data_IF_270006822775
#
_entry.id   IF_270006822775
#
_cell.length_a   1.000
_cell.length_b   1.000
_cell.length_c   1.000
_cell.angle_alpha   90.00
_cell.angle_beta   90.00
_cell.angle_gamma   90.00
#
_symmetry.space_group_name_H-M   'P 1'
#
loop_
_entity.id
_entity.type
_entity.pdbx_description
1 polymer ?
#
# COMPACT_ATOMS: atom_id res chain seq x y z
N UNK A 1 14.51 22.20 5.58
CA UNK A 1 13.53 22.48 5.53
C UNK A 1 12.56 21.71 4.73
N UNK A 2 12.38 22.11 3.30
CA UNK A 2 11.91 21.39 2.52
C UNK A 2 12.13 20.04 1.87
N UNK A 3 13.47 19.68 2.08
CA UNK A 3 14.41 17.92 2.12
C UNK A 3 14.06 16.99 3.16
N UNK A 4 14.31 17.80 4.58
CA UNK A 4 13.46 17.04 6.09
C UNK A 4 12.40 16.49 6.04
N UNK A 5 11.31 17.41 5.39
CA UNK A 5 10.07 17.18 5.60
C UNK A 5 9.81 15.53 4.56
N UNK A 6 10.43 15.84 3.39
CA UNK A 6 10.38 14.34 2.80
C UNK A 6 10.97 13.33 3.18
N UNK A 7 12.17 13.55 4.18
CA UNK A 7 12.48 12.32 4.65
C UNK A 7 12.11 12.04 5.42
N UNK A 8 10.94 12.70 6.48
CA UNK A 8 10.21 12.48 7.50
C UNK A 8 8.59 12.27 6.69
N UNK A 9 8.21 12.31 5.60
CA UNK A 9 7.00 12.07 4.82
C UNK A 9 7.24 10.59 4.69
N UNK A 10 8.33 10.53 3.60
CA UNK A 10 8.90 8.37 3.78
C UNK A 10 8.50 7.75 4.78
N UNK A 11 9.24 8.30 5.83
CA UNK A 11 9.86 7.25 7.01
C UNK A 11 8.19 7.17 7.49
N UNK A 12 7.38 7.82 7.53
CA UNK A 12 5.66 8.06 7.54
C UNK A 12 5.46 6.80 7.31
N UNK A 13 5.07 7.03 5.91
CA UNK A 13 4.64 6.49 4.95
C UNK A 13 5.12 5.14 5.15
N UNK A 14 6.70 4.56 5.25
CA UNK A 14 7.17 3.21 5.43
C UNK A 14 6.73 2.51 7.05
N UNK A 15 6.57 3.55 7.72
CA UNK A 15 5.75 2.86 9.67
C UNK A 15 4.80 2.32 9.27
N UNK A 16 3.75 3.51 8.13
CA UNK A 16 2.12 2.82 8.21
C UNK A 16 2.12 1.64 7.37
N UNK A 17 3.07 1.42 6.12
CA UNK A 17 3.33 0.05 5.05
C UNK A 17 3.19 -0.62 6.01
N UNK A 18 4.70 -1.24 6.87
CA UNK A 18 4.56 -2.26 8.11
C UNK A 18 3.67 -2.23 8.98
N UNK A 19 2.98 -1.29 9.17
CA UNK A 19 1.97 -1.61 9.92
C UNK A 19 0.65 -2.07 9.49
N UNK A 20 0.40 -1.45 8.27
CA UNK A 20 -0.47 -2.66 7.28
C UNK A 20 -0.24 -3.37 6.81
N UNK A 21 1.23 -4.01 6.91
CA UNK A 21 1.28 -5.23 6.20
C UNK A 21 1.38 -6.11 7.39
N UNK A 22 1.82 -5.97 8.49
CA UNK A 22 1.17 -6.97 9.85
C UNK A 22 -0.15 -7.01 10.12
N UNK A 23 -1.25 -5.87 10.29
CA UNK A 23 -2.36 -5.96 10.24
C UNK A 23 -3.04 -6.83 9.04
N UNK A 24 -2.66 -6.52 7.75
CA UNK A 24 -3.54 -7.42 6.80
C UNK A 24 -2.53 -9.25 7.34
N UNK A 25 -1.52 -9.63 7.29
CA UNK A 25 -1.14 -10.46 7.64
C UNK A 25 -1.50 -11.42 8.91
N UNK A 26 -1.64 -10.39 9.73
CA UNK A 26 -2.80 -10.97 11.20
C UNK A 26 -4.21 -11.46 10.77
N UNK A 27 -4.61 -10.41 10.02
CA UNK A 27 -6.05 -10.54 9.59
C UNK A 27 -6.61 -11.76 8.80
N UNK A 28 -5.56 -11.95 7.48
CA UNK A 28 -5.50 -12.83 6.73
C UNK A 28 -5.56 -14.59 7.89
N UNK A 29 -4.73 -15.08 8.32
CA UNK A 29 -4.33 -15.91 9.82
C UNK A 29 -5.97 -16.11 10.33
N UNK A 30 -5.48 -14.93 10.74
CA UNK A 30 -7.24 -14.91 11.57
C UNK A 30 -8.43 -15.49 10.80
N UNK A 31 -8.81 -14.90 9.50
CA UNK A 31 -9.83 -15.03 9.11
C UNK A 31 -10.00 -16.54 8.36
N UNK A 32 -9.28 -17.29 7.73
CA UNK A 32 -8.66 -18.38 7.74
C UNK A 32 -8.94 -19.14 8.79
N UNK A 33 -8.77 -19.18 10.32
CA UNK A 33 -9.27 -19.93 10.94
C UNK A 33 -10.58 -19.97 11.40
N UNK A 34 -11.13 -18.79 11.27
CA UNK A 34 -12.57 -18.18 11.53
C UNK A 34 -13.58 -18.66 10.97
N UNK A 35 -12.75 -18.74 9.08
CA UNK A 35 -13.64 -19.47 8.26
C UNK A 35 -13.55 -21.19 8.11
N UNK A 36 -12.55 -21.52 8.76
CA UNK A 36 -12.54 -23.08 8.81
C UNK A 36 -13.47 -23.62 10.25
N UNK A 37 -12.79 -22.60 11.40
CA UNK A 37 -14.21 -23.07 12.18
C UNK A 37 -15.72 -22.89 12.22
N UNK A 38 -16.23 -21.72 11.33
CA UNK A 38 -17.21 -21.77 11.04
C UNK A 38 -17.89 -22.75 10.18
N UNK A 39 -17.41 -23.07 8.74
CA UNK A 39 -16.97 -24.22 7.78
C UNK A 39 -17.69 -25.37 9.06
N UNK A 40 -16.44 -25.57 9.90
CA UNK A 40 -16.94 -27.01 10.54
C UNK A 40 -18.05 -27.05 11.49
N UNK A 41 -18.66 -26.08 11.65
CA UNK A 41 -19.93 -25.45 12.84
C UNK A 41 -21.09 -26.07 12.05
N UNK A 42 -21.06 -25.22 10.54
CA UNK A 42 -22.04 -25.77 9.51
C UNK A 42 -22.22 -26.78 9.07
N UNK A 43 -21.10 -27.64 9.18
CA UNK A 43 -20.95 -28.87 8.49
C UNK A 43 -21.46 -30.10 9.25
N UNK A 44 -21.64 -29.42 10.82
CA UNK A 44 -22.09 -30.28 11.97
C UNK A 44 -23.21 -30.33 11.62
N UNK A 45 -23.94 -29.19 11.63
CA UNK A 45 -25.21 -28.53 12.07
C UNK A 45 -26.41 -29.22 10.91
N UNK A 46 -25.66 -29.63 9.78
CA UNK A 46 -26.01 -29.93 8.27
C UNK A 46 -25.91 -31.78 8.83
N UNK A 47 -24.80 -32.51 9.18
CA UNK A 47 -25.42 -33.83 9.67
C UNK A 47 -26.13 -34.32 10.68
N UNK A 48 -26.36 -33.24 11.44
CA UNK A 48 -27.89 -33.05 12.54
C UNK A 48 -28.80 -33.47 11.71
N UNK A 49 -28.95 -31.93 10.91
CA UNK A 49 -30.17 -32.14 9.69
C UNK A 49 -30.28 -33.67 9.32
N UNK A 50 -29.45 -33.87 8.80
CA UNK A 50 -29.45 -35.25 8.03
C UNK A 50 -29.58 -36.47 8.32
N UNK A 51 -28.88 -36.59 9.83
CA UNK A 51 -29.32 -37.53 10.72
C UNK A 51 -30.64 -37.85 11.11
N UNK A 52 -31.20 -36.69 11.18
CA UNK A 52 -33.15 -36.49 11.92
C UNK A 52 -33.94 -36.79 10.39
N UNK A 53 -33.33 -36.79 9.56
CA UNK A 53 -34.37 -37.27 8.46
C UNK A 53 -33.97 -38.59 8.05
N UNK A 54 -32.75 -38.94 8.29
CA UNK A 54 -32.42 -40.32 7.99
C UNK A 54 -33.11 -41.45 9.28
N UNK A 55 -33.64 -40.74 10.62
CA UNK A 55 -34.08 -41.53 11.39
C UNK A 55 -35.43 -41.14 11.18
N UNK A 56 -36.46 -40.58 10.69
CA UNK A 56 -37.28 -40.35 9.82
C UNK A 56 -37.65 -41.34 9.02
N UNK A 57 -36.91 -41.21 8.08
CA UNK A 57 -37.21 -42.55 6.97
C UNK A 57 -37.47 -43.82 7.87
N UNK A 58 -35.85 -44.23 8.55
CA UNK A 58 -35.97 -45.27 9.33
C UNK A 58 -37.23 -45.97 9.92
N UNK A 59 -37.84 -44.90 10.66
CA UNK A 59 -39.46 -45.29 11.22
C UNK A 59 -40.38 -45.23 10.20
N UNK A 60 -40.65 -44.62 9.04
CA UNK A 60 -41.35 -44.87 7.97
C UNK A 60 -41.55 -45.83 7.36
N UNK A 61 -40.07 -46.73 7.12
CA UNK A 61 -39.99 -47.85 6.26
C UNK A 61 -40.16 -48.99 6.82
N UNK A 62 -39.51 -48.82 8.35
CA UNK A 62 -39.49 -50.19 8.98
C UNK A 62 -40.27 -50.64 10.00
N UNK A 63 -41.32 -49.02 10.72
CA UNK A 63 -42.00 -49.19 11.61
C UNK A 63 -41.81 -48.81 13.11
N UNK A 64 -40.52 -49.04 13.17
CA UNK A 64 -39.40 -49.57 14.77
C UNK A 64 -39.08 -48.30 14.72
N UNK A 65 -39.57 -47.40 15.86
CA UNK A 65 -38.26 -46.20 16.68
C UNK A 65 -37.54 -46.91 17.46
N UNK A 66 -35.71 -46.39 17.60
CA UNK A 66 -35.23 -47.03 18.56
C UNK A 66 -36.08 -46.10 19.82
N UNK A 67 -36.48 -45.89 20.13
CA UNK A 67 -37.04 -44.79 21.27
C UNK A 67 -38.11 -44.99 21.62
N UNK A 68 -39.06 -46.46 21.24
CA UNK A 68 -40.20 -47.02 21.61
C UNK A 68 -40.15 -48.00 23.20
N UNK A 69 -38.87 -48.18 23.20
CA UNK A 69 -38.83 -49.09 23.94
C UNK A 69 -38.50 -49.01 25.58
N UNK A 70 -38.15 -47.37 25.75
CA UNK A 70 -37.77 -46.76 27.51
C UNK A 70 -38.97 -45.75 27.59
N UNK A 71 -40.28 -45.51 26.91
CA UNK A 71 -40.87 -44.16 27.66
C UNK A 71 -42.05 -45.00 27.64
N UNK A 72 -42.64 -45.39 26.63
CA UNK A 72 -44.18 -45.61 27.13
C UNK A 72 -44.60 -47.00 27.31
N UNK A 73 -45.27 -46.58 28.51
CA UNK A 73 -46.40 -47.54 29.17
C UNK A 73 -47.48 -47.92 28.34
N UNK A 74 -48.54 -49.13 28.62
CA UNK A 74 -49.48 -49.33 27.48
C UNK A 74 -50.64 -48.31 27.00
N UNK A 75 -50.06 -47.56 26.26
CA UNK A 75 -50.94 -46.81 24.83
C UNK A 75 -51.45 -47.47 24.08
N UNK A 76 -52.82 -47.20 23.64
CA UNK A 76 -53.26 -48.25 22.24
C UNK A 76 -51.78 -47.25 21.24
N UNK A 77 -52.12 -48.19 20.45
CA UNK A 77 -50.79 -48.41 19.22
C UNK A 77 -50.95 -47.50 17.95
N UNK A 78 -52.32 -46.70 17.92
CA UNK A 78 -52.70 -45.67 17.39
C UNK A 78 -52.29 -44.49 18.41
N UNK A 79 -52.53 -44.42 19.57
CA UNK A 79 -51.94 -42.61 20.50
C UNK A 79 -50.12 -42.89 19.91
N UNK A 80 -50.00 -44.05 20.63
CA UNK A 80 -48.16 -44.26 20.24
C UNK A 80 -47.78 -43.90 18.87
N UNK A 81 -48.34 -44.19 17.76
CA UNK A 81 -47.93 -44.14 16.45
C UNK A 81 -47.69 -41.83 16.49
N UNK A 82 -49.09 -41.16 16.55
CA UNK A 82 -48.96 -40.52 16.38
C UNK A 82 -48.29 -39.13 17.57
N UNK A 83 -47.61 -40.13 18.99
CA UNK A 83 -46.90 -38.94 19.19
C UNK A 83 -45.11 -39.52 18.95
N UNK A 84 -44.99 -40.52 18.17
CA UNK A 84 -44.17 -40.59 17.39
C UNK A 84 -43.82 -39.83 16.33
N UNK A 85 -44.65 -39.77 15.40
CA UNK A 85 -44.68 -38.95 14.35
C UNK A 85 -44.66 -37.48 14.75
N UNK A 86 -44.53 -36.83 15.98
CA UNK A 86 -44.72 -35.62 16.19
C UNK A 86 -43.07 -35.67 16.73
N UNK A 87 -42.88 -35.98 16.91
CA UNK A 87 -41.18 -36.13 17.71
C UNK A 87 -40.66 -36.39 16.47
N UNK A 88 -40.86 -37.04 15.58
CA UNK A 88 -39.77 -36.97 14.67
C UNK A 88 -40.13 -35.84 13.21
N UNK A 89 -41.39 -34.96 13.31
CA UNK A 89 -41.58 -33.47 13.04
C UNK A 89 -40.79 -32.69 13.60
N UNK A 90 -40.82 -32.33 15.03
CA UNK A 90 -40.43 -31.17 15.12
C UNK A 90 -38.81 -31.83 15.26
N UNK A 91 -38.17 -32.87 15.90
CA UNK A 91 -37.17 -33.16 16.02
C UNK A 91 -36.14 -32.33 14.19
N UNK A 92 -36.59 -33.00 13.37
CA UNK A 92 -35.98 -32.41 11.71
C UNK A 92 -36.56 -30.96 12.05
N UNK A 93 -38.04 -30.55 12.40
CA UNK A 93 -38.09 -28.95 12.29
C UNK A 93 -36.85 -28.13 13.09
N UNK A 94 -36.54 -28.49 14.62
CA UNK A 94 -35.40 -27.88 15.23
C UNK A 94 -33.86 -27.86 14.34
N UNK A 95 -33.46 -29.18 14.07
CA UNK A 95 -32.46 -29.46 13.38
C UNK A 95 -32.07 -28.37 12.30
N UNK A 96 -33.21 -28.25 11.33
CA UNK A 96 -33.16 -27.21 9.84
C UNK A 96 -33.25 -25.77 10.78
N UNK A 97 -33.64 -25.53 11.63
CA UNK A 97 -33.93 -24.60 12.33
C UNK A 97 -32.63 -23.77 12.94
N UNK A 98 -31.59 -24.65 13.59
CA UNK A 98 -30.57 -24.51 14.05
C UNK A 98 -29.68 -24.16 12.83
N UNK A 99 -29.42 -25.29 11.78
CA UNK A 99 -28.87 -25.64 10.51
C UNK A 99 -29.10 -23.66 9.57
N UNK A 100 -29.64 -23.06 9.54
CA UNK A 100 -30.59 -21.85 9.17
C UNK A 100 -29.58 -20.84 9.90
N UNK A 101 -30.01 -20.77 11.11
CA UNK A 101 -29.78 -19.81 12.09
C UNK A 101 -28.05 -20.12 11.99
N UNK A 102 -27.31 -20.89 12.23
CA UNK A 102 -25.96 -21.17 11.96
C UNK A 102 -25.39 -20.65 10.73
N UNK A 103 -25.65 -21.28 9.92
CA UNK A 103 -25.99 -20.71 8.17
C UNK A 103 -25.96 -19.16 8.30
N UNK A 104 -26.89 -18.88 8.21
CA UNK A 104 -26.97 -17.20 8.92
C UNK A 104 -25.81 -16.45 9.28
N UNK A 105 -25.56 -16.78 10.61
CA UNK A 105 -24.52 -16.36 11.19
C UNK A 105 -23.31 -16.04 10.63
N UNK A 106 -23.01 -17.87 9.37
CA UNK A 106 -21.71 -18.11 9.01
C UNK A 106 -21.51 -17.12 7.80
N UNK A 107 -23.03 -16.59 6.88
CA UNK A 107 -22.52 -15.28 5.95
C UNK A 107 -22.58 -14.32 6.23
N UNK A 108 -23.14 -13.69 7.70
CA UNK A 108 -22.70 -12.62 8.29
C UNK A 108 -21.38 -12.45 8.66
N UNK A 109 -20.76 -13.66 9.06
CA UNK A 109 -18.96 -13.39 9.38
C UNK A 109 -18.42 -13.77 8.29
N UNK A 110 -18.63 -14.19 6.98
CA UNK A 110 -17.86 -14.33 5.97
C UNK A 110 -18.31 -12.54 4.74
N UNK A 111 -19.12 -12.04 5.49
CA UNK A 111 -19.36 -10.40 5.31
C UNK A 111 -18.64 -9.50 5.86
N UNK A 112 -18.69 -9.75 7.09
CA UNK A 112 -17.41 -8.85 8.19
C UNK A 112 -16.24 -9.30 7.71
N UNK A 113 -15.97 -10.28 7.09
CA UNK A 113 -14.61 -10.40 6.87
C UNK A 113 -14.03 -9.69 5.03
N UNK A 114 -15.42 -10.03 4.31
CA UNK A 114 -14.76 -9.31 3.50
C UNK A 114 -15.04 -8.01 3.35
N UNK A 115 -15.99 -7.25 4.32
CA UNK A 115 -15.87 -5.49 4.68
C UNK A 115 -14.70 -5.65 4.90
N UNK A 116 -13.80 -6.05 5.85
CA UNK A 116 -12.38 -5.88 6.44
C UNK A 116 -11.39 -5.81 5.53
N UNK A 117 -11.57 -6.52 4.85
CA UNK A 117 -10.35 -6.98 3.09
C UNK A 117 -10.77 -5.47 2.47
N UNK A 118 -11.43 -5.10 2.13
CA UNK A 118 -11.99 -4.16 1.18
C UNK A 118 -11.17 -2.58 1.70
N UNK A 119 -11.69 -2.85 3.39
CA UNK A 119 -10.93 -1.64 3.91
C UNK A 119 -9.53 -1.42 4.14
N UNK A 120 -8.49 -2.64 4.23
CA UNK A 120 -7.14 -2.93 3.68
C UNK A 120 -6.71 -2.50 2.22
N UNK A 121 -7.51 -2.90 1.42
CA UNK A 121 -7.57 -2.13 0.02
C UNK A 121 -7.61 -1.04 -0.33
N UNK A 122 -8.23 -0.18 0.30
CA UNK A 122 -8.86 1.20 0.38
C UNK A 122 -7.55 1.73 1.08
N UNK A 123 -7.16 1.39 2.10
CA UNK A 123 -5.79 1.81 3.13
C UNK A 123 -4.40 1.51 2.31
N UNK A 124 -4.07 0.66 1.55
CA UNK A 124 -3.19 0.60 0.20
C UNK A 124 -3.58 1.34 -0.74
N UNK A 125 -4.53 2.06 -1.54
CA UNK A 125 -4.72 2.53 -2.21
C UNK A 125 -4.15 4.32 -1.78
N UNK A 126 -4.57 4.26 -0.51
CA UNK A 126 -4.31 5.81 0.09
C UNK A 126 -2.71 5.88 -0.16
N UNK A 127 -2.05 4.91 0.24
CA UNK A 127 -0.43 4.66 0.44
C UNK A 127 0.35 5.06 -1.02
N UNK A 128 -0.54 4.03 -2.03
CA UNK A 128 -0.40 4.60 -3.51
C UNK A 128 -0.36 6.11 -3.50
N UNK A 129 -1.44 6.59 -3.37
CA UNK A 129 -1.33 8.04 -3.74
C UNK A 129 -0.64 8.76 -3.06
N UNK A 130 -0.23 8.12 -1.43
CA UNK A 130 0.69 9.22 -1.01
C UNK A 130 2.24 8.95 -1.58
N UNK A 131 2.96 7.89 -1.91
CA UNK A 131 3.75 7.53 -2.75
C UNK A 131 3.91 8.24 -3.84
N UNK A 132 2.63 8.15 -4.84
CA UNK A 132 2.66 8.81 -6.07
C UNK A 132 3.26 10.34 -6.13
N UNK A 133 2.44 11.19 -5.13
CA UNK A 133 2.48 12.36 -4.68
C UNK A 133 3.87 12.60 -4.20
N UNK A 134 4.52 12.04 -3.24
CA UNK A 134 5.89 12.01 -2.88
C UNK A 134 7.09 11.84 -4.03
N UNK A 135 6.86 10.41 -4.85
CA UNK A 135 7.90 10.27 -6.19
C UNK A 135 7.40 11.63 -6.92
N UNK A 136 6.10 12.06 -7.56
CA UNK A 136 5.79 13.76 -8.24
C UNK A 136 6.82 14.42 -7.70
N UNK A 137 6.39 15.08 -6.38
CA UNK A 137 7.22 16.13 -6.04
C UNK A 137 8.65 15.80 -5.56
N UNK A 138 9.05 14.56 -5.45
CA UNK A 138 10.86 14.38 -5.38
C UNK A 138 11.71 14.87 -6.98
N UNK A 139 11.06 13.87 -8.06
CA UNK A 139 11.14 14.14 -9.76
C UNK A 139 11.23 15.67 -9.96
N UNK A 140 10.33 16.32 -9.57
CA UNK A 140 9.64 17.93 -9.95
C UNK A 140 11.37 18.38 -9.13
N UNK A 141 11.59 18.25 -7.92
CA UNK A 141 12.67 19.39 -7.05
C UNK A 141 13.68 18.43 -7.46
N UNK A 142 13.83 17.11 -7.71
CA UNK A 142 15.65 16.75 -8.59
C UNK A 142 15.84 17.55 -9.93
N UNK A 143 14.47 18.12 -11.00
CA UNK A 143 14.52 18.34 -12.04
C UNK A 143 15.28 19.78 -11.87
N UNK A 144 14.51 20.70 -10.80
CA UNK A 144 14.72 21.57 -10.26
C UNK A 144 16.48 22.18 -9.80
N UNK A 145 16.68 21.09 -9.30
CA UNK A 145 18.31 20.72 -8.42
C UNK A 145 19.18 21.41 -9.38
N UNK A 146 19.08 19.83 -10.36
CA UNK A 146 19.91 19.71 -11.45
C UNK A 146 19.73 20.70 -12.93
N UNK A 147 18.72 21.62 -13.37
CA UNK A 147 18.37 23.03 -13.88
C UNK A 147 19.63 23.54 -13.19
N UNK A 148 19.10 24.22 -11.96
CA UNK A 148 20.00 24.62 -10.90
C UNK A 148 21.49 25.04 -11.12
N UNK A 149 22.00 23.52 -10.89
CA UNK A 149 23.17 23.21 -11.03
C UNK A 149 24.14 23.61 -12.33
N UNK A 150 23.68 23.45 -13.40
CA UNK A 150 23.91 23.37 -14.71
C UNK A 150 24.03 24.99 -15.06
N UNK A 151 22.87 25.64 -14.38
CA UNK A 151 23.27 27.34 -14.58
C UNK A 151 24.31 27.52 -13.48
N UNK A 152 24.18 27.35 -12.05
CA UNK A 152 25.66 27.53 -11.77
C UNK A 152 26.97 27.47 -12.19
N UNK A 153 27.08 25.83 -12.75
CA UNK A 153 28.34 25.95 -13.25
C UNK A 153 28.67 26.89 -14.45
N UNK A 154 27.74 27.34 -15.29
CA UNK A 154 28.12 28.39 -16.32
C UNK A 154 28.45 29.48 -15.69
N UNK A 155 27.73 30.20 -14.83
CA UNK A 155 28.38 31.28 -13.54
C UNK A 155 29.90 30.88 -13.34
N UNK A 156 30.18 29.90 -12.65
CA UNK A 156 31.26 29.66 -11.85
C UNK A 156 32.31 29.88 -12.92
N UNK A 157 32.36 29.25 -14.24
CA UNK A 157 33.04 29.17 -15.44
C UNK A 157 33.13 30.09 -15.93
N UNK A 158 32.13 31.15 -16.12
CA UNK A 158 32.62 32.38 -16.73
C UNK A 158 33.36 33.36 -15.66
N UNK A 159 33.18 33.07 -14.31
CA UNK A 159 34.15 33.87 -13.41
C UNK A 159 34.75 34.02 -12.90
N UNK A 160 35.47 32.52 -13.07
CA UNK A 160 36.71 31.94 -13.17
C UNK A 160 37.29 32.35 -15.06
N UNK A 161 37.06 32.68 -15.97
CA UNK A 161 37.07 33.05 -16.79
C UNK A 161 37.73 34.61 -16.97
N UNK A 162 36.64 35.15 -16.20
CA UNK A 162 37.00 36.62 -16.03
C UNK A 162 38.05 37.04 -15.06
N UNK A 163 38.23 36.13 -13.92
CA UNK A 163 39.65 36.34 -13.02
C UNK A 163 40.61 36.25 -13.53
N UNK A 164 40.66 34.61 -14.78
CA UNK A 164 41.51 34.64 -15.18
C UNK A 164 42.35 35.39 -16.07
N UNK A 165 41.88 36.32 -16.91
CA UNK A 165 41.62 37.32 -18.10
C UNK A 165 42.39 38.34 -17.13
N UNK A 166 41.49 39.02 -15.92
CA UNK A 166 42.35 39.98 -15.08
C UNK A 166 43.16 39.93 -14.69
N UNK A 167 43.93 38.81 -14.18
CA UNK A 167 45.07 38.08 -13.76
C UNK A 167 46.19 38.50 -14.86
N UNK A 168 46.17 37.75 -16.07
CA UNK A 168 46.66 37.78 -17.39
C UNK A 168 47.17 39.38 -17.49
N UNK A 169 46.03 40.38 -17.47
CA UNK A 169 45.51 41.57 -17.80
C UNK A 169 47.47 42.11 -16.75
N UNK A 170 47.26 42.09 -15.65
CA UNK A 170 48.12 42.99 -13.97
C UNK A 170 49.68 41.97 -14.73
N UNK A 171 49.50 40.44 -14.76
CA UNK A 171 50.63 40.30 -14.96
C UNK A 171 51.24 40.77 -16.65
N UNK A 172 50.68 41.28 -17.51
CA UNK A 172 51.15 42.30 -18.78
C UNK A 172 51.60 43.52 -17.99
N UNK A 173 50.67 44.17 -17.45
CA UNK A 173 50.47 45.31 -16.90
C UNK A 173 52.23 45.82 -16.15
N UNK A 174 52.25 44.19 -14.77
CA UNK A 174 53.42 44.63 -14.37
C UNK A 174 54.61 44.33 -15.28
N UNK A 175 54.45 43.57 -16.42
CA UNK A 175 55.71 43.59 -17.03
C UNK A 175 55.76 44.56 -17.96
N UNK A 176 54.82 45.34 -18.78
CA UNK A 176 55.39 46.90 -18.74
C UNK A 176 55.91 48.08 -18.15
N UNK A 177 55.53 47.41 -16.87
CA UNK A 177 55.55 48.46 -15.87
C UNK A 177 57.68 48.41 -15.16
N UNK A 178 57.41 46.95 -15.03
CA UNK A 178 59.05 46.37 -15.09
C UNK A 178 60.27 47.16 -16.23
N UNK A 179 59.52 46.86 -17.68
CA UNK A 179 60.33 47.46 -19.07
C UNK A 179 60.65 48.76 -18.71
N UNK A 180 59.44 49.78 -18.40
CA UNK A 180 59.81 50.89 -18.66
C UNK A 180 60.52 51.47 -17.28
N UNK A 181 60.61 50.83 -16.04
CA UNK A 181 61.30 51.23 -15.16
C UNK A 181 62.47 50.74 -15.39
N UNK A 182 63.50 49.87 -16.11
CA UNK A 182 64.83 49.58 -16.99
C UNK A 182 64.47 50.69 -17.78
N UNK A 183 63.79 51.06 -18.17
CA UNK A 183 64.35 52.01 -19.57
C UNK A 183 64.67 53.47 -18.87
N UNK A 184 63.77 53.85 -18.16
CA UNK A 184 63.89 54.88 -16.75
C UNK A 184 65.45 54.48 -16.20
N UNK A 185 65.75 53.49 -15.88
CA UNK A 185 67.15 53.10 -15.05
C UNK A 185 68.59 53.24 -16.24
N UNK A 186 68.27 52.89 -17.30
CA UNK A 186 68.89 52.89 -18.76
C UNK A 186 68.94 54.48 -18.81
N UNK A 187 68.25 54.73 -18.66
CA UNK A 187 68.31 56.72 -19.23
C UNK A 187 68.83 57.43 -18.57
N UNK A 188 68.64 57.16 -16.61
CA UNK A 188 69.19 57.82 -15.73
C UNK A 188 71.19 57.14 -15.69
N UNK A 189 70.83 56.20 -15.76
CA UNK A 189 72.68 55.69 -15.90
C UNK A 189 73.56 56.22 -16.93
N UNK A 190 72.50 56.94 -18.32
CA UNK A 190 72.77 57.42 -19.65
C UNK A 190 73.24 58.91 -18.60
N UNK A 191 72.03 59.64 -18.12
CA UNK A 191 72.23 60.82 -17.74
C UNK A 191 73.22 61.18 -16.62
N UNK A 192 73.70 60.02 -15.07
CA UNK A 192 74.93 59.92 -14.66
C UNK A 192 76.29 60.03 -15.43
N UNK A 193 76.14 59.77 -16.94
CA UNK A 193 77.22 59.57 -17.73
C UNK A 193 77.16 61.02 -18.14
N UNK A 194 76.45 61.70 -18.36
CA UNK A 194 75.79 62.63 -19.63
C UNK A 194 76.13 64.39 -18.53
N UNK A 195 75.90 64.03 -17.17
CA UNK A 195 76.08 65.62 -16.43
C UNK A 195 77.52 66.31 -16.80
N UNK A 196 78.30 65.63 -17.53
CA UNK A 196 79.25 66.58 -18.15
C UNK A 196 78.87 67.95 -19.19
N UNK A 197 78.01 67.56 -19.36
CA UNK A 197 77.31 68.43 -20.48
C UNK A 197 76.03 68.96 -21.29
N UNK A 198 74.89 68.87 -19.78
CA UNK A 198 73.63 69.06 -20.66
C UNK A 198 72.87 70.38 -19.50
N UNK A 199 72.70 71.44 -19.58
CA UNK A 199 71.76 72.43 -19.27
C UNK A 199 70.53 72.27 -20.31
N UNK A 200 70.83 71.51 -21.56
CA UNK A 200 69.84 71.78 -22.65
C UNK A 200 69.48 70.80 -23.12
N UNK A 201 68.52 69.73 -22.56
CA UNK A 201 67.89 68.68 -23.86
C UNK A 201 66.16 68.76 -23.33
N UNK A 202 65.36 69.65 -23.83
CA UNK A 202 63.74 69.27 -23.60
C UNK A 202 63.49 67.91 -24.04
N UNK A 203 63.91 67.31 -25.14
CA UNK A 203 63.38 66.42 -25.60
C UNK A 203 63.65 65.28 -24.40
N UNK A 204 64.83 64.96 -23.75
CA UNK A 204 64.80 64.05 -22.97
C UNK A 204 63.78 64.59 -21.32
N UNK A 205 63.37 65.58 -21.07
CA UNK A 205 62.74 66.15 -20.21
C UNK A 205 61.45 65.36 -20.36
N UNK A 206 61.32 66.08 -21.52
CA UNK A 206 59.59 65.45 -22.21
C UNK A 206 59.53 63.54 -22.21
N UNK A 207 60.84 63.30 -22.55
CA UNK A 207 60.44 61.85 -21.96
C UNK A 207 60.13 61.37 -20.79
N UNK A 208 60.59 61.73 -19.99
CA UNK A 208 60.69 61.31 -18.52
C UNK A 208 59.44 61.69 -18.00
N UNK A 209 59.28 62.51 -18.18
CA UNK A 209 57.66 63.24 -17.89
C UNK A 209 56.57 62.18 -18.47
N UNK A 210 56.33 62.20 -19.70
CA UNK A 210 55.59 61.18 -20.15
C UNK A 210 55.54 60.11 -20.00
N UNK A 211 56.75 59.24 -19.29
CA UNK A 211 57.38 58.27 -19.16
C UNK A 211 56.16 58.17 -17.68
N UNK A 212 56.55 59.02 -16.88
CA UNK A 212 56.38 59.41 -15.57
C UNK A 212 54.35 59.14 -15.46
N UNK A 213 53.59 60.12 -16.21
CA UNK A 213 52.38 59.78 -16.76
C UNK A 213 51.91 58.46 -17.32
N UNK A 214 52.76 57.71 -17.99
CA UNK A 214 52.38 56.45 -18.56
C UNK A 214 52.30 55.33 -17.17
N UNK A 215 53.44 55.31 -16.74
CA UNK A 215 53.44 54.51 -15.47
C UNK A 215 52.19 54.75 -14.46
N UNK A 216 51.90 56.10 -14.05
CA UNK A 216 50.29 56.44 -13.24
C UNK A 216 49.52 56.13 -13.85
N UNK A 217 49.18 56.49 -14.97
CA UNK A 217 47.87 55.56 -15.27
C UNK A 217 47.46 53.71 -15.22
N UNK A 218 49.40 53.65 -15.66
CA UNK A 218 49.21 51.75 -15.49
C UNK A 218 48.88 51.10 -13.87
N UNK A 219 49.46 52.20 -13.09
CA UNK A 219 49.57 52.00 -12.15
C UNK A 219 48.01 52.12 -11.38
N UNK A 220 47.49 53.59 -11.84
CA UNK A 220 45.56 53.52 -12.01
C UNK A 220 44.82 52.05 -11.63
N UNK A 221 45.25 51.80 -13.38
CA UNK A 221 44.20 50.82 -14.03
C UNK A 221 44.91 49.48 -13.31
N UNK A 222 45.89 48.84 -12.86
CA UNK A 222 46.60 47.99 -11.84
C UNK A 222 45.63 47.85 -10.40
N UNK A 223 45.52 49.31 -9.71
CA UNK A 223 44.66 49.31 -8.53
C UNK A 223 43.56 49.00 -8.87
N UNK A 224 42.52 49.22 -10.14
CA UNK A 224 41.34 48.77 -10.30
C UNK A 224 41.02 47.66 -11.02
N UNK A 225 41.85 46.83 -11.30
CA UNK A 225 41.60 45.65 -11.54
C UNK A 225 41.59 45.07 -10.38
N UNK A 226 42.75 45.06 -9.46
CA UNK A 226 42.56 44.52 -8.12
C UNK A 226 41.71 44.58 -7.22
N UNK A 227 40.69 45.56 -7.27
CA UNK A 227 39.76 45.77 -6.45
C UNK A 227 38.68 45.03 -7.19
N UNK A 228 38.77 44.95 -8.66
CA UNK A 228 37.90 44.47 -9.46
C UNK A 228 37.96 42.98 -9.19
N UNK A 229 39.50 42.16 -9.06
CA UNK A 229 39.29 40.91 -8.62
C UNK A 229 39.49 40.46 -7.13
N UNK A 230 39.06 41.41 -6.17
CA UNK A 230 39.27 41.80 -4.71
C UNK A 230 37.70 41.38 -4.61
N UNK A 231 36.42 41.68 -5.39
CA UNK A 231 35.12 41.85 -6.07
C UNK A 231 34.62 40.42 -6.35
N UNK A 232 35.45 39.79 -7.33
CA UNK A 232 35.09 38.24 -8.08
C UNK A 232 35.04 37.38 -7.20
N UNK A 233 36.25 37.53 -6.68
CA UNK A 233 36.71 36.20 -6.01
C UNK A 233 35.95 35.42 -4.83
N UNK A 234 35.66 36.39 -3.74
CA UNK A 234 34.69 35.92 -3.09
C UNK A 234 33.45 35.59 -3.68
N UNK A 235 32.70 36.51 -4.56
CA UNK A 235 31.34 35.97 -5.77
C UNK A 235 31.87 34.63 -6.19
N UNK A 236 33.02 34.19 -6.48
CA UNK A 236 33.44 32.70 -6.92
C UNK A 236 33.03 31.72 -5.92
N UNK A 237 34.05 32.43 -4.66
CA UNK A 237 34.03 31.32 -3.71
C UNK A 237 32.73 31.02 -3.24
N UNK A 238 31.42 32.01 -3.18
CA UNK A 238 30.38 31.70 -2.47
C UNK A 238 29.41 31.15 -3.19
N UNK A 239 29.61 30.73 -4.83
CA UNK A 239 28.84 30.07 -6.11
C UNK A 239 29.59 28.65 -5.65
N UNK A 240 30.89 28.18 -5.54
CA UNK A 240 31.52 27.32 -5.28
C UNK A 240 30.89 26.56 -3.78
N UNK A 241 30.62 27.28 -2.95
CA UNK A 241 30.22 26.76 -1.79
C UNK A 241 28.82 26.14 -2.15
N UNK A 242 27.62 26.95 -2.84
CA UNK A 242 26.31 26.75 -2.90
C UNK A 242 25.64 25.79 -3.99
N UNK A 243 26.87 25.34 -4.86
CA UNK A 243 27.05 24.80 -5.81
C UNK A 243 27.24 23.29 -4.37
N UNK A 244 27.95 23.04 -4.06
CA UNK A 244 28.25 21.88 -3.23
C UNK A 244 27.23 21.89 -2.23
N UNK A 245 26.67 22.92 -1.67
CA UNK A 245 25.15 22.79 -1.03
C UNK A 245 23.79 21.65 -1.69
N UNK A 246 23.84 22.25 -3.21
CA UNK A 246 22.74 22.07 -4.09
C UNK A 246 23.27 20.51 -4.79
N UNK A 247 24.72 20.35 -4.76
CA UNK A 247 24.90 18.78 -5.49
C UNK A 247 24.27 18.14 -3.95
N UNK A 248 24.88 18.16 -2.65
CA UNK A 248 23.86 17.74 -1.37
C UNK A 248 22.60 17.17 -1.72
N UNK A 249 21.89 18.75 -1.87
CA UNK A 249 20.28 17.82 -2.14
C UNK A 249 20.29 16.90 -3.16
N UNK A 250 20.57 17.22 -4.15
CA UNK A 250 20.47 16.47 -5.37
C UNK A 250 20.39 14.94 -4.86
N UNK A 251 21.17 14.47 -4.26
CA UNK A 251 21.92 12.98 -3.54
C UNK A 251 20.58 12.46 -2.61
N UNK A 252 20.16 13.42 -2.13
CA UNK A 252 18.97 13.35 -1.17
C UNK A 252 18.11 12.88 -2.04
N UNK A 253 17.72 14.10 -2.48
CA UNK A 253 16.34 13.87 -3.99
C UNK A 253 16.11 12.30 -4.58
N UNK A 254 17.35 11.91 -4.88
CA UNK A 254 17.73 10.60 -5.98
C UNK A 254 17.76 9.62 -4.38
N UNK A 255 17.88 9.46 -3.72
CA UNK A 255 18.04 8.71 -2.74
C UNK A 255 15.96 8.36 -2.12
N UNK A 256 15.55 9.92 -2.38
CA UNK A 256 14.06 9.93 -2.02
C UNK A 256 13.41 8.89 -3.02
N UNK A 257 13.45 9.63 -3.84
CA UNK A 257 13.14 8.72 -5.36
C UNK A 257 13.38 6.81 -5.02
N UNK A 258 14.12 6.88 -4.84
CA UNK A 258 14.91 5.78 -5.02
C UNK A 258 13.96 4.56 -3.96
N UNK A 259 13.82 5.19 -2.52
CA UNK A 259 13.13 4.91 -1.29
C UNK A 259 11.27 4.67 -1.82
N UNK A 260 11.28 5.57 -2.31
CA UNK A 260 9.86 5.91 -2.49
C UNK A 260 9.10 4.59 -3.60
N UNK A 261 10.05 4.39 -4.98
CA UNK A 261 9.87 3.18 -6.09
C UNK A 261 10.24 1.66 -5.56
N UNK A 262 11.19 1.37 -4.01
CA UNK A 262 10.78 0.55 -3.57
C UNK A 262 10.09 0.13 -2.33
N UNK A 263 9.04 1.21 -2.06
CA UNK A 263 7.81 1.26 -1.40
C UNK A 263 6.66 0.99 -2.11
N UNK A 264 6.33 1.84 -3.04
CA UNK A 264 5.69 1.07 -4.41
C UNK A 264 5.28 -0.46 -4.82
N UNK A 265 6.66 -1.15 -5.00
CA UNK A 265 7.05 -2.29 -5.33
C UNK A 265 6.66 -3.09 -4.13
N UNK A 266 6.56 -2.82 -2.94
CA UNK A 266 6.33 -3.65 -1.38
C UNK A 266 5.02 -3.58 -1.49
N UNK A 267 4.26 -2.60 -2.20
CA UNK A 267 2.58 -2.66 -1.80
C UNK A 267 1.90 -3.12 -3.05
N UNK A 268 2.75 -3.61 -4.22
CA UNK A 268 1.62 -4.64 -5.18
C UNK A 268 1.89 -5.99 -4.89
N UNK A 269 2.45 -7.04 -3.81
CA UNK A 269 2.16 -8.39 -3.27
C UNK A 269 0.93 -8.17 -2.43
N UNK A 270 0.89 -7.46 -1.79
CA UNK A 270 0.07 -7.30 -0.97
C UNK A 270 -1.46 -7.07 -1.10
N UNK A 271 -1.74 -6.20 -2.28
CA UNK A 271 -2.68 -6.40 -3.09
C UNK A 271 -3.15 -8.41 -3.34
N UNK A 272 -1.93 -8.45 -3.70
CA UNK A 272 -1.83 -10.00 -4.44
C UNK A 272 -2.20 -11.26 -3.20
N UNK A 273 -2.09 -10.78 -1.96
CA UNK A 273 -2.32 -11.63 -1.03
C UNK A 273 -3.73 -11.78 -0.60
N UNK A 274 -3.76 -10.92 -0.89
CA UNK A 274 -5.33 -10.55 -0.35
C UNK A 274 -6.50 -11.03 -0.79
N UNK A 275 -6.03 -11.54 -2.34
CA UNK A 275 -7.32 -11.96 -3.24
C UNK A 275 -6.90 -13.31 -3.11
N UNK A 276 -6.45 -14.26 -2.79
CA UNK A 276 -6.72 -15.71 -2.28
C UNK A 276 -7.85 -15.94 -1.35
N UNK A 277 -7.39 -15.34 0.15
CA UNK A 277 -8.52 -15.15 1.15
C UNK A 277 -9.78 -14.47 0.74
N UNK A 278 -9.74 -13.23 0.33
CA UNK A 278 -11.06 -12.66 -0.67
C UNK A 278 -11.76 -13.66 -1.73
N UNK A 279 -11.10 -14.76 -2.04
CA UNK A 279 -11.51 -15.63 -3.25
C UNK A 279 -12.23 -16.54 -2.46
N UNK A 280 -11.71 -16.98 -1.73
CA UNK A 280 -12.17 -17.92 -0.63
C UNK A 280 -13.56 -17.48 0.33
N UNK A 281 -13.07 -16.03 0.89
CA UNK A 281 -14.57 -15.94 1.51
C UNK A 281 -15.98 -15.67 0.94
N UNK A 282 -15.41 -15.23 -0.76
CA UNK A 282 -16.05 -14.75 -1.50
C UNK A 282 -17.02 -16.10 -2.25
N UNK A 283 -16.54 -17.14 -2.38
CA UNK A 283 -17.33 -18.22 -2.43
C UNK A 283 -17.98 -19.00 -1.14
N UNK A 284 -17.32 -19.05 -0.05
CA UNK A 284 -18.31 -19.54 1.27
C UNK A 284 -19.53 -18.67 1.49
N UNK A 285 -19.30 -17.24 1.28
CA UNK A 285 -20.80 -16.44 1.33
C UNK A 285 -21.78 -16.91 0.31
N UNK A 286 -21.09 -17.21 -1.16
CA UNK A 286 -22.68 -18.22 -1.98
C UNK A 286 -22.84 -19.13 -1.41
N UNK A 287 -21.51 -20.47 -0.80
CA UNK A 287 -22.23 -21.31 -0.41
C UNK A 287 -22.93 -21.24 0.51
N UNK A 288 -22.69 -20.65 1.68
CA UNK A 288 -23.93 -20.57 3.22
C UNK A 288 -25.27 -19.77 2.81
N UNK A 289 -24.71 -18.76 1.83
CA UNK A 289 -26.05 -18.46 1.38
C UNK A 289 -27.49 -19.20 1.12
N UNK A 290 -26.94 -20.24 -0.35
CA UNK A 290 -27.32 -21.19 -1.01
C UNK A 290 -28.36 -22.02 0.39
N UNK A 291 -26.83 -22.38 1.04
CA UNK A 291 -27.52 -23.30 2.06
C UNK A 291 -28.58 -22.75 3.27
N UNK A 292 -28.48 -21.16 3.61
CA UNK A 292 -29.40 -20.37 4.21
C UNK A 292 -30.80 -20.82 3.67
N UNK A 293 -30.66 -21.08 2.51
CA UNK A 293 -32.13 -20.97 1.83
C UNK A 293 -32.54 -22.26 1.91
N UNK A 294 -32.11 -23.37 1.22
CA UNK A 294 -32.30 -24.63 1.63
C UNK A 294 -32.68 -24.64 2.85
N UNK A 295 -32.26 -24.62 3.70
CA UNK A 295 -32.25 -24.87 5.15
C UNK A 295 -33.85 -23.84 5.73
N UNK A 296 -34.04 -23.11 5.43
CA UNK A 296 -35.20 -22.10 4.96
C UNK A 296 -36.30 -23.11 4.63
N UNK A 297 -36.12 -23.57 3.68
CA UNK A 297 -37.64 -24.40 2.60
C UNK A 297 -37.68 -25.26 3.75
N UNK A 298 -36.43 -26.31 4.18
CA UNK A 298 -36.75 -27.31 4.71
C UNK A 298 -37.40 -27.23 6.38
N UNK A 299 -37.03 -25.90 7.16
CA UNK A 299 -37.74 -25.52 8.16
C UNK A 299 -39.10 -25.20 7.94
N UNK A 300 -39.62 -24.67 6.59
CA UNK A 300 -40.95 -24.28 6.36
C UNK A 300 -41.60 -25.87 6.19
N UNK A 301 -40.83 -26.48 5.38
CA UNK A 301 -41.96 -27.59 5.13
C UNK A 301 -41.59 -28.19 6.59
N UNK A 302 -40.68 -28.62 7.58
CA UNK A 302 -41.25 -29.43 8.71
C UNK A 302 -42.21 -28.82 10.24
N UNK A 303 -41.78 -27.12 9.49
CA UNK A 303 -42.90 -26.85 10.38
C UNK A 303 -44.39 -26.18 10.39
N UNK A 304 -44.44 -26.77 9.13
CA UNK A 304 -45.93 -26.87 8.40
C UNK A 304 -46.03 -28.14 8.89
N UNK A 305 -45.83 -29.14 8.63
CA UNK A 305 -45.95 -30.81 9.12
C UNK A 305 -46.09 -31.29 10.39
N UNK A 306 -45.38 -30.21 11.22
CA UNK A 306 -45.68 -30.24 12.63
C UNK A 306 -46.81 -29.55 13.25
N UNK A 307 -47.05 -28.36 12.59
CA UNK A 307 -48.84 -27.67 12.57
C UNK A 307 -50.13 -28.26 12.49
N UNK A 308 -49.64 -29.15 11.25
CA UNK A 308 -50.41 -29.97 10.48
C UNK A 308 -50.71 -31.61 11.06
N UNK A 309 -49.76 -31.93 12.19
CA UNK A 309 -49.56 -33.10 12.76
C UNK A 309 -49.98 -32.54 14.46
N UNK A 310 -50.13 -31.65 14.49
CA UNK A 310 -50.81 -31.59 16.03
C UNK A 310 -52.62 -31.07 15.89
N UNK A 311 -52.33 -30.78 14.57
CA UNK A 311 -54.10 -30.17 14.17
C UNK A 311 -54.79 -31.77 14.07
N UNK A 312 -53.54 -32.95 13.26
CA UNK A 312 -54.25 -34.08 13.26
C UNK A 312 -54.60 -35.06 14.61
N UNK A 313 -53.74 -34.64 15.32
CA UNK A 313 -54.04 -35.44 16.83
C UNK A 313 -55.50 -35.14 17.01
N UNK A 314 -55.99 -34.29 16.73
CA UNK A 314 -57.13 -33.65 17.20
C UNK A 314 -58.47 -34.10 16.24
N UNK A 315 -57.98 -34.47 15.13
CA UNK A 315 -59.02 -34.97 14.06
C UNK A 315 -59.18 -36.10 14.01
N UNK A 316 -58.04 -36.94 14.14
CA UNK A 316 -58.58 -38.80 14.15
C UNK A 316 -57.48 -38.75 12.75
N UNK A 317 -57.03 -38.46 11.99
CA UNK A 317 -57.01 -38.81 10.61
C UNK A 317 -54.93 -38.97 10.62
N UNK A 318 -54.69 -39.66 9.14
CA UNK A 318 -53.60 -40.33 9.50
C UNK A 318 -52.42 -39.29 9.01
N UNK A 319 -51.33 -39.16 10.57
CA UNK A 319 -50.13 -37.85 10.17
C UNK A 319 -48.89 -38.40 9.39
N UNK A 320 -48.66 -40.03 9.82
CA UNK A 320 -47.63 -40.66 9.22
C UNK A 320 -47.40 -40.54 7.57
N UNK A 321 -49.22 -40.33 6.48
CA UNK A 321 -49.14 -40.57 5.05
C UNK A 321 -47.97 -38.67 5.09
N UNK A 322 -48.24 -37.57 5.69
CA UNK A 322 -47.82 -36.38 5.23
C UNK A 322 -46.04 -36.45 6.00
N UNK A 323 -46.32 -36.64 7.09
CA UNK A 323 -44.12 -36.98 7.60
C UNK A 323 -44.07 -37.71 6.22
N UNK A 324 -44.14 -38.63 5.51
CA UNK A 324 -43.54 -39.33 4.65
C UNK A 324 -43.67 -38.32 3.77
N UNK A 325 -44.71 -38.29 2.92
CA UNK A 325 -44.27 -36.83 1.96
C UNK A 325 -43.53 -36.11 1.88
N UNK A 326 -42.94 -35.44 3.39
CA UNK A 326 -42.56 -34.20 3.15
C UNK A 326 -40.96 -34.57 3.44
N UNK A 327 -40.82 -35.77 4.37
CA UNK A 327 -39.30 -36.23 4.35
C UNK A 327 -38.82 -36.93 2.64
N UNK A 328 -40.06 -37.39 1.80
CA UNK A 328 -39.56 -37.58 0.59
C UNK A 328 -39.04 -36.62 -0.17
N UNK A 329 -39.48 -35.15 0.09
CA UNK A 329 -39.38 -34.05 -0.40
C UNK A 329 -37.82 -33.51 0.04
N UNK A 330 -37.83 -33.58 1.34
CA UNK A 330 -36.56 -33.46 2.13
C UNK A 330 -35.07 -33.66 1.30
N UNK A 331 -35.56 -35.35 1.52
CA UNK A 331 -34.48 -36.14 0.94
C UNK A 331 -34.28 -36.12 -0.79
N UNK A 332 -35.11 -35.96 -1.72
CA UNK A 332 -35.00 -35.46 -3.08
C UNK A 332 -34.22 -34.20 -3.48
N UNK A 333 -34.39 -33.15 -2.26
CA UNK A 333 -33.49 -31.94 -2.64
C UNK A 333 -32.32 -31.93 -2.03
N UNK A 334 -32.07 -32.61 -0.83
CA UNK A 334 -30.99 -32.92 -0.14
C UNK A 334 -29.99 -33.61 -1.52
N UNK A 335 -30.48 -34.31 -2.14
CA UNK A 335 -30.01 -35.23 -3.28
C UNK A 335 -29.78 -34.68 -4.17
N UNK A 336 -30.51 -33.60 -4.77
CA UNK A 336 -30.31 -32.62 -5.33
C UNK A 336 -29.39 -31.36 -5.56
N UNK A 337 -28.55 -31.25 -4.16
CA UNK A 337 -27.80 -30.50 -3.66
C UNK A 337 -26.31 -30.11 -4.66
N UNK A 338 -25.75 -29.61 -5.28
CA UNK A 338 -24.56 -29.60 -6.13
C UNK A 338 -23.08 -29.45 -5.32
N UNK A 339 -23.46 -29.48 -3.57
CA UNK A 339 -22.18 -28.80 -3.04
C UNK A 339 -21.61 -30.45 -2.77
N UNK A 340 -19.96 -30.79 -3.12
CA UNK A 340 -19.85 -31.86 -2.64
C UNK A 340 -19.50 -32.16 -1.21
N UNK A 341 -19.30 -31.46 -0.45
CA UNK A 341 -19.51 -31.40 0.85
C UNK A 341 -21.03 -32.45 1.58
N UNK A 342 -22.10 -31.39 0.83
CA UNK A 342 -23.49 -32.08 1.28
C UNK A 342 -23.47 -33.43 0.42
N UNK A 343 -23.31 -33.60 -0.72
CA UNK A 343 -23.31 -35.15 -1.40
C UNK A 343 -22.79 -35.68 -0.22
N UNK A 344 -21.46 -35.36 -0.14
CA UNK A 344 -20.53 -36.64 1.05
C UNK A 344 -21.40 -36.88 1.99
N UNK A 345 -22.51 -36.17 2.64
CA UNK A 345 -23.26 -36.18 3.82
C UNK A 345 -24.31 -37.02 3.70
N UNK A 346 -24.98 -36.44 2.15
CA UNK A 346 -26.36 -37.10 2.16
C UNK A 346 -26.14 -38.48 1.76
N UNK A 347 -24.94 -39.00 0.97
CA UNK A 347 -24.90 -40.56 0.56
C UNK A 347 -25.79 -40.99 1.09
N UNK A 348 -25.76 -41.55 2.18
CA UNK A 348 -26.12 -42.11 3.39
C UNK A 348 -28.06 -42.47 3.05
N UNK A 349 -28.35 -41.32 2.31
CA UNK A 349 -30.16 -41.25 2.24
C UNK A 349 -30.67 -42.39 1.08
N UNK A 350 -29.32 -43.06 0.28
CA UNK A 350 -29.76 -43.11 -0.96
C UNK A 350 -29.72 -44.64 -1.00
N UNK A 351 -29.52 -45.43 0.28
CA UNK A 351 -28.88 -46.91 0.51
C UNK A 351 -29.90 -47.09 1.57
#
# INVERSE_FOLDING_TARGET
>A
MAFDDLGAEIKAVEERLVTLTQGIEQFEEASRVTMASTQNTVLSQLRDSVNAVNKTMLFLDQGEDIYIDTVVGPLSEAQSTKDVVKKHSTSMHESFSQLRETATSAVKQAEDVKSMLSEFDVQLDILRKDLDAIATRAESLYAIARLALGSMEKEIQNTERILEQKKGEIASLERELGNGNDDRRRLRKKRSVAWASSIIFPPMVLRAVSLEFRASDLRARMRELKEQIKDEEPKTLSLLREKATLEGHKEILAAVVANTKALITRCEPLSSSASETQQLVENKIVEYHDLVLRADDFAAWTGDLTRQTNTFRLLGSSSRMQLQKSTTRIVTRLLEMDQAEVKLITRGLKE
#
